data_IF_049279926089
#
_entry.id   IF_049279926089
#
_cell.length_a   1.000
_cell.length_b   1.000
_cell.length_c   1.000
_cell.angle_alpha   90.00
_cell.angle_beta   90.00
_cell.angle_gamma   90.00
#
_symmetry.space_group_name_H-M   'P 1'
#
loop_
_entity.id
_entity.type
_entity.pdbx_description
1 polymer ?
#
# COMPACT_ATOMS: atom_id res chain seq x y z
N UNK A 1 53.86 14.71 4.07
CA UNK A 1 53.49 14.40 2.17
C UNK A 1 53.29 13.07 2.04
N UNK A 2 51.99 12.72 1.43
CA UNK A 2 51.77 11.39 1.62
C UNK A 2 51.49 11.11 0.26
N UNK A 3 51.67 10.74 -0.74
CA UNK A 3 51.77 10.32 -2.28
C UNK A 3 51.49 9.11 -2.85
N UNK A 4 50.57 8.02 -1.35
CA UNK A 4 50.84 6.46 -1.36
C UNK A 4 49.08 6.47 -1.50
N UNK A 5 48.10 7.43 -1.93
CA UNK A 5 46.65 6.98 -2.04
C UNK A 5 46.20 7.08 -3.18
N UNK A 6 47.10 7.02 -3.97
CA UNK A 6 46.15 7.59 -6.19
C UNK A 6 46.44 6.25 -6.65
N UNK A 7 46.96 5.14 -6.06
CA UNK A 7 47.46 4.58 -7.23
C UNK A 7 47.24 3.10 -6.91
N UNK A 8 45.91 3.02 -5.83
CA UNK A 8 45.34 1.39 -5.61
C UNK A 8 43.69 1.65 -6.05
N UNK A 9 43.04 2.82 -7.28
CA UNK A 9 41.68 2.71 -7.69
C UNK A 9 42.33 2.48 -9.12
N UNK A 10 43.12 2.28 -9.66
CA UNK A 10 42.85 1.13 -10.99
C UNK A 10 43.56 0.29 -11.00
N UNK A 11 42.85 -0.86 -11.25
CA UNK A 11 42.76 -2.27 -11.55
C UNK A 11 41.89 -2.92 -11.19
N UNK A 12 40.63 -2.28 -10.94
CA UNK A 12 39.65 -3.16 -11.76
C UNK A 12 39.78 -3.32 -12.82
N UNK A 13 39.85 -4.94 -13.77
CA UNK A 13 40.34 -5.29 -14.21
C UNK A 13 38.20 -5.36 -15.02
N UNK A 14 38.56 -4.35 -16.49
CA UNK A 14 37.45 -4.08 -16.96
C UNK A 14 37.49 -5.82 -17.86
N UNK A 15 36.61 -6.73 -16.98
CA UNK A 15 36.51 -7.87 -17.81
C UNK A 15 35.67 -7.45 -19.47
N UNK A 16 36.34 -7.81 -20.23
CA UNK A 16 36.00 -7.61 -21.73
C UNK A 16 34.72 -8.85 -21.97
N UNK A 17 33.60 -8.32 -21.24
CA UNK A 17 32.37 -9.15 -21.22
C UNK A 17 31.81 -8.52 -22.87
N UNK A 18 32.08 -9.11 -23.69
CA UNK A 18 31.45 -8.42 -24.51
C UNK A 18 29.68 -9.35 -24.96
N UNK A 19 29.34 -8.62 -23.92
CA UNK A 19 27.66 -8.69 -23.77
C UNK A 19 27.00 -7.64 -25.39
N UNK A 20 25.87 -7.88 -25.47
CA UNK A 20 25.57 -7.60 -26.77
C UNK A 20 24.66 -6.45 -26.36
N UNK A 21 25.21 -5.18 -27.13
CA UNK A 21 24.42 -3.90 -26.48
C UNK A 21 22.65 -4.13 -26.25
N UNK A 22 21.95 -4.01 -25.63
CA UNK A 22 20.83 -4.00 -25.09
C UNK A 22 20.59 -2.57 -25.33
N UNK A 23 19.07 -2.67 -26.21
CA UNK A 23 18.75 -1.62 -26.36
C UNK A 23 17.38 -1.36 -25.14
N UNK A 24 16.75 -0.78 -24.67
CA UNK A 24 15.76 -0.20 -23.46
C UNK A 24 15.02 0.95 -24.08
N UNK A 25 13.62 0.05 -24.11
CA UNK A 25 12.78 1.47 -24.34
C UNK A 25 11.54 1.30 -23.78
N UNK A 26 11.67 2.60 -23.22
CA UNK A 26 11.09 3.28 -22.00
C UNK A 26 9.47 3.96 -22.75
N UNK A 27 8.25 3.46 -22.32
CA UNK A 27 7.30 3.69 -22.86
C UNK A 27 6.81 4.94 -22.17
N UNK A 28 6.02 5.87 -22.62
CA UNK A 28 5.28 6.93 -22.50
C UNK A 28 4.07 7.36 -22.98
N UNK A 29 3.46 7.70 -22.10
CA UNK A 29 3.17 8.13 -20.70
C UNK A 29 3.96 6.87 -19.60
N UNK A 30 4.41 7.18 -18.37
CA UNK A 30 4.88 6.08 -17.85
C UNK A 30 4.64 6.51 -16.33
N UNK A 31 4.70 6.51 -14.80
CA UNK A 31 4.73 6.93 -13.70
C UNK A 31 3.25 5.36 -13.18
N UNK A 32 3.21 5.93 -11.85
CA UNK A 32 1.72 5.47 -11.26
C UNK A 32 0.62 6.21 -11.77
N UNK A 33 -0.59 4.92 -11.41
CA UNK A 33 -1.47 5.86 -11.59
C UNK A 33 -2.21 6.66 -10.70
N UNK A 34 -3.50 7.30 -10.99
CA UNK A 34 -3.70 8.67 -10.00
C UNK A 34 -3.96 8.17 -8.69
N UNK A 35 -4.31 6.43 -8.60
CA UNK A 35 -4.94 5.94 -7.42
C UNK A 35 -3.42 5.99 -6.40
N UNK A 36 -2.82 5.52 -6.88
CA UNK A 36 -1.25 5.18 -6.56
C UNK A 36 -0.42 6.48 -5.70
N UNK A 37 -0.40 7.70 -6.46
CA UNK A 37 0.06 8.49 -6.56
C UNK A 37 -0.79 9.63 -5.57
N UNK A 38 -2.31 9.35 -5.58
CA UNK A 38 -2.63 10.23 -4.36
C UNK A 38 -2.69 9.72 -2.92
N UNK A 39 -2.51 7.91 -2.94
CA UNK A 39 -2.16 7.32 -1.77
C UNK A 39 -0.51 8.00 -0.91
N UNK A 40 -0.10 7.94 -2.03
CA UNK A 40 1.24 8.46 -1.32
C UNK A 40 1.20 10.00 -1.04
N UNK A 41 0.59 11.11 -1.64
CA UNK A 41 0.62 11.82 -1.47
C UNK A 41 -0.59 12.33 0.33
N UNK A 42 -1.50 11.41 0.54
CA UNK A 42 -1.53 11.22 1.58
C UNK A 42 -1.35 11.14 2.83
N UNK A 43 -0.16 10.25 2.92
CA UNK A 43 0.76 9.86 3.46
C UNK A 43 1.58 10.88 4.00
N UNK A 44 2.21 11.80 2.93
CA UNK A 44 3.16 12.44 3.09
C UNK A 44 2.87 13.79 3.28
N UNK A 45 1.57 14.38 3.16
CA UNK A 45 0.28 15.60 3.96
C UNK A 45 0.60 15.45 5.36
N UNK A 46 0.15 13.92 5.60
CA UNK A 46 -0.28 13.45 7.03
C UNK A 46 0.52 14.11 7.70
N UNK A 47 1.89 13.60 7.11
CA UNK A 47 3.45 13.89 7.93
C UNK A 47 3.83 15.41 8.19
N UNK A 48 3.30 15.85 6.80
CA UNK A 48 3.44 17.38 6.91
C UNK A 48 2.55 18.24 7.86
N UNK A 49 1.41 18.16 7.71
CA UNK A 49 0.18 18.13 9.07
C UNK A 49 0.29 18.09 10.31
N UNK A 50 1.11 17.00 10.87
CA UNK A 50 0.82 15.87 11.82
C UNK A 50 1.81 15.59 12.59
N UNK A 51 3.12 16.34 12.13
CA UNK A 51 4.10 15.74 12.62
C UNK A 51 4.81 14.07 11.96
N UNK A 52 5.97 13.96 12.35
CA UNK A 52 6.20 12.16 12.37
C UNK A 52 6.12 12.30 13.92
N UNK A 53 6.01 10.57 14.39
CA UNK A 53 5.18 9.57 13.45
C UNK A 53 3.73 9.58 12.83
N UNK A 54 3.67 8.99 11.73
CA UNK A 54 2.55 9.19 11.03
C UNK A 54 2.50 7.52 10.87
N UNK A 55 1.23 6.87 11.44
CA UNK A 55 1.29 5.69 11.07
C UNK A 55 0.53 4.82 9.85
N UNK A 56 0.55 3.73 9.43
CA UNK A 56 0.15 3.29 7.79
C UNK A 56 -0.36 1.64 8.11
N UNK A 57 -1.51 1.74 8.06
CA UNK A 57 -1.70 0.19 8.17
C UNK A 57 -1.85 -0.28 6.78
N UNK A 58 -0.69 -1.32 6.72
CA UNK A 58 -0.01 -2.14 5.39
C UNK A 58 0.95 -1.38 4.73
N UNK A 59 1.30 -1.59 3.79
CA UNK A 59 1.94 -1.14 2.59
C UNK A 59 0.97 -0.32 2.41
N UNK A 60 1.41 0.99 1.87
CA UNK A 60 0.15 1.91 1.28
C UNK A 60 0.47 1.55 -0.40
N UNK A 61 1.07 1.11 -0.51
CA UNK A 61 1.17 0.42 -1.91
C UNK A 61 2.15 -0.69 -2.17
N UNK A 62 1.94 -1.75 -2.68
CA UNK A 62 3.19 -2.50 -2.95
C UNK A 62 4.36 -2.21 -3.76
N UNK A 63 5.09 -1.94 -3.32
CA UNK A 63 6.48 -0.55 -4.15
C UNK A 63 7.54 -0.35 -2.67
N UNK A 64 8.47 -1.46 -2.70
CA UNK A 64 9.54 -1.31 -1.83
C UNK A 64 10.15 0.24 -1.85
N UNK A 65 10.94 0.71 -2.60
CA UNK A 65 10.98 2.36 -2.85
C UNK A 65 10.33 3.25 -2.25
N UNK A 66 8.92 3.38 -2.40
CA UNK A 66 8.11 3.99 -1.59
C UNK A 66 8.05 3.95 -0.48
N UNK A 67 7.54 2.91 0.21
CA UNK A 67 7.41 2.24 0.83
C UNK A 67 8.67 2.57 2.33
N UNK A 68 10.34 2.50 1.73
CA UNK A 68 11.58 2.88 2.20
C UNK A 68 11.74 4.46 2.34
N UNK A 69 10.95 5.18 1.13
CA UNK A 69 11.46 6.58 1.20
C UNK A 69 10.15 7.13 2.18
N UNK A 70 9.16 6.81 2.59
CA UNK A 70 7.86 7.26 3.11
C UNK A 70 8.71 7.10 4.60
N UNK A 71 9.02 5.56 4.95
CA UNK A 71 10.14 5.59 6.08
C UNK A 71 10.95 6.77 6.63
N UNK A 72 11.89 6.81 5.59
CA UNK A 72 12.63 8.16 5.68
C UNK A 72 12.40 9.74 5.94
N UNK A 73 10.71 9.78 5.70
CA UNK A 73 10.03 10.80 6.21
C UNK A 73 9.02 10.73 7.46
N UNK A 74 9.53 9.48 8.00
CA UNK A 74 9.03 9.74 8.97
C UNK A 74 7.15 8.80 9.60
N UNK A 75 6.80 7.86 8.14
CA UNK A 75 6.03 6.79 8.59
C UNK A 75 6.19 5.85 8.76
N UNK A 76 5.38 5.23 9.69
CA UNK A 76 5.31 4.14 10.11
C UNK A 76 4.38 2.80 10.14
N UNK A 77 5.02 1.83 9.10
CA UNK A 77 4.22 1.00 8.89
C UNK A 77 3.70 -0.33 9.76
N UNK A 78 2.50 -0.33 10.09
CA UNK A 78 1.65 -1.47 10.69
C UNK A 78 0.37 -2.71 10.49
N UNK A 79 0.79 -3.53 11.09
CA UNK A 79 -0.08 -4.61 10.53
C UNK A 79 -1.70 -4.00 10.60
N UNK A 80 -1.76 -3.87 12.55
CA UNK A 80 -2.94 -4.08 12.57
C UNK A 80 -3.01 -2.43 13.91
N UNK A 81 -4.46 -2.16 14.15
CA UNK A 81 -4.10 -0.81 14.40
C UNK A 81 -4.10 -0.55 15.86
N UNK A 82 -3.91 -1.68 16.57
CA UNK A 82 -3.81 -1.85 18.10
C UNK A 82 -2.10 -1.51 18.55
N UNK A 83 -1.24 -1.47 17.24
CA UNK A 83 -0.02 -1.00 17.46
C UNK A 83 0.14 0.41 16.84
N UNK A 84 -0.98 1.14 16.45
CA UNK A 84 -1.01 2.58 16.33
C UNK A 84 -1.55 2.83 17.96
N UNK A 85 -0.76 4.16 18.39
CA UNK A 85 -0.96 4.67 19.80
C UNK A 85 -2.41 6.19 19.56
N UNK A 86 -2.72 5.83 20.61
CA UNK A 86 -4.42 6.91 20.63
C UNK A 86 -4.01 8.02 20.33
N UNK A 87 -2.92 9.03 20.32
CA UNK A 87 -2.25 10.40 20.02
C UNK A 87 -2.12 10.84 18.34
N UNK A 88 -1.69 9.38 17.96
CA UNK A 88 -0.99 9.83 16.64
C UNK A 88 -2.35 9.48 15.21
N UNK A 89 -1.82 9.74 14.38
CA UNK A 89 -2.48 9.52 13.13
C UNK A 89 -2.16 8.01 12.31
N UNK A 90 -3.36 8.08 12.36
CA UNK A 90 -3.10 6.21 11.12
C UNK A 90 -3.75 7.12 9.53
N UNK A 91 -3.32 6.05 8.94
CA UNK A 91 -3.82 6.27 7.43
C UNK A 91 -4.14 4.55 7.10
N UNK A 92 -5.10 4.39 6.24
CA UNK A 92 -5.19 3.55 5.54
C UNK A 92 -5.05 3.16 4.44
N UNK A 93 -4.45 2.17 3.80
CA UNK A 93 -3.69 2.12 2.65
C UNK A 93 -4.65 1.93 1.16
N UNK A 94 -3.76 2.42 0.04
CA UNK A 94 -4.60 2.17 -1.21
C UNK A 94 -5.49 1.10 -1.63
N UNK A 95 -5.37 -0.23 -0.92
CA UNK A 95 -6.12 -1.18 -1.34
C UNK A 95 -7.25 -1.38 -0.59
N UNK A 96 -7.92 -0.53 0.24
CA UNK A 96 -8.80 -0.66 1.17
C UNK A 96 -8.96 -1.36 2.23
N UNK A 97 -9.91 -1.58 3.27
CA UNK A 97 -10.04 -2.23 3.87
C UNK A 97 -11.06 -2.43 5.01
N UNK A 98 -11.65 -3.63 5.72
CA UNK A 98 -12.88 -4.31 5.90
C UNK A 98 -13.44 -2.85 6.64
N UNK A 99 -14.95 -2.43 6.48
CA UNK A 99 -15.70 -1.74 7.34
C UNK A 99 -15.71 -2.38 8.87
N UNK A 100 -14.63 -3.45 9.50
CA UNK A 100 -14.58 -3.28 10.74
C UNK A 100 -13.48 -2.56 11.53
N UNK A 101 -12.76 -2.07 10.76
CA UNK A 101 -11.59 -0.95 10.86
C UNK A 101 -11.59 0.59 10.99
N UNK A 102 -12.76 0.76 10.12
CA UNK A 102 -12.65 2.59 10.00
C UNK A 102 -13.64 2.35 11.66
N UNK A 103 -14.89 1.47 11.91
CA UNK A 103 -15.40 1.41 13.24
C UNK A 103 -14.56 1.17 14.25
N UNK A 104 -13.23 0.55 14.14
CA UNK A 104 -12.76 0.21 15.70
C UNK A 104 -11.60 1.64 15.67
N UNK A 105 -10.87 2.15 14.39
CA UNK A 105 -10.38 3.73 14.69
C UNK A 105 -11.20 4.38 15.08
N UNK A 106 -12.93 4.84 15.25
CA UNK A 106 -13.24 5.67 15.60
C UNK A 106 -13.68 5.20 17.12
N UNK A 107 -14.26 3.96 17.21
CA UNK A 107 -14.13 3.39 18.76
C UNK A 107 -12.93 4.07 19.72
N UNK A 108 -11.73 3.80 19.24
CA UNK A 108 -10.93 4.25 19.71
C UNK A 108 -10.51 5.87 19.68
N UNK A 109 -11.56 6.44 19.52
CA UNK A 109 -11.20 8.30 18.77
C UNK A 109 -9.92 8.48 18.19
N UNK A 110 -9.54 7.38 17.19
CA UNK A 110 -7.90 7.65 16.60
C UNK A 110 -8.80 8.88 15.11
N UNK A 111 -7.34 9.37 14.93
CA UNK A 111 -7.45 10.69 13.56
C UNK A 111 -7.20 9.25 13.13
N UNK A 112 -7.80 9.24 11.66
CA UNK A 112 -7.32 8.44 10.64
C UNK A 112 -7.80 8.91 9.41
N UNK A 113 -7.07 8.70 8.42
CA UNK A 113 -7.10 8.91 6.74
C UNK A 113 -7.60 8.09 5.77
N UNK A 114 -8.44 7.69 5.25
CA UNK A 114 -8.68 7.03 4.50
C UNK A 114 -8.02 7.47 2.85
N UNK A 115 -7.23 6.33 2.62
CA UNK A 115 -6.05 6.35 0.89
C UNK A 115 -6.68 5.47 0.09
N UNK A 116 -7.88 4.89 0.69
CA UNK A 116 -8.34 3.57 -0.87
C UNK A 116 -8.31 4.34 -1.87
N UNK A 117 -7.98 3.30 -2.74
CA UNK A 117 -8.00 3.86 -4.33
C UNK A 117 -9.39 4.10 -4.62
N UNK A 118 -10.13 5.11 -5.23
CA UNK A 118 -11.10 5.13 -5.96
C UNK A 118 -11.83 4.12 -6.78
N UNK A 119 -11.29 3.33 -7.36
CA UNK A 119 -11.34 2.19 -8.24
C UNK A 119 -11.74 0.82 -7.10
N UNK A 120 -11.26 1.22 -6.35
CA UNK A 120 -11.14 -0.40 -5.51
C UNK A 120 -12.41 0.30 -4.63
N UNK A 121 -12.84 1.72 -4.16
CA UNK A 121 -14.04 2.13 -3.01
C UNK A 121 -15.11 1.47 -4.74
N UNK A 122 -15.12 2.17 -5.93
CA UNK A 122 -16.09 1.77 -6.88
C UNK A 122 -16.70 -0.05 -6.58
N UNK A 123 -15.21 -0.36 -6.42
CA UNK A 123 -15.29 -2.10 -7.11
C UNK A 123 -16.23 -2.45 -5.51
N UNK A 124 -16.09 -2.13 -4.41
CA UNK A 124 -16.51 -2.46 -3.05
C UNK A 124 -18.19 -2.14 -3.10
N UNK A 125 -18.38 -0.34 -3.58
CA UNK A 125 -19.92 -0.35 -3.72
C UNK A 125 -20.54 -1.26 -4.97
N UNK A 126 -20.08 -1.53 -5.92
CA UNK A 126 -20.55 -2.42 -7.20
C UNK A 126 -20.71 -3.77 -6.27
N UNK A 127 -20.13 -4.56 -5.79
CA UNK A 127 -20.12 -5.58 -5.36
C UNK A 127 -21.03 -5.69 -3.56
N UNK A 128 -21.32 -4.60 -3.17
CA UNK A 128 -22.75 -4.57 -2.18
C UNK A 128 -23.50 -4.20 -2.78
N UNK A 129 -23.80 -3.48 -4.09
CA UNK A 129 -24.95 -3.67 -4.58
C UNK A 129 -25.29 -5.00 -5.93
N UNK A 130 -24.68 -5.15 -5.90
CA UNK A 130 -25.30 -6.61 -6.64
C UNK A 130 -25.28 -8.02 -5.83
N UNK A 131 -24.77 -8.30 -4.68
CA UNK A 131 -25.23 -8.59 -3.35
C UNK A 131 -26.55 -8.68 -2.89
N UNK A 132 -26.65 -7.37 -3.05
CA UNK A 132 -27.99 -6.59 -2.49
C UNK A 132 -29.35 -7.03 -3.74
N UNK A 133 -28.81 -7.51 -4.81
CA UNK A 133 -29.70 -7.65 -5.80
C UNK A 133 -29.95 -9.09 -5.98
N UNK A 134 -29.32 -10.02 -5.18
CA UNK A 134 -29.11 -11.20 -5.25
C UNK A 134 -28.23 -11.64 -6.36
N UNK A 135 -27.89 -10.99 -6.43
CA UNK A 135 -26.56 -11.80 -8.08
C UNK A 135 -25.51 -12.75 -6.97
N UNK A 136 -25.01 -14.01 -7.70
CA UNK A 136 -23.80 -14.59 -7.64
C UNK A 136 -22.47 -13.76 -8.15
N UNK A 137 -21.84 -13.82 -7.03
CA UNK A 137 -20.63 -12.76 -7.00
C UNK A 137 -19.36 -13.75 -7.13
N UNK A 138 -18.76 -13.65 -7.98
CA UNK A 138 -17.01 -14.55 -8.07
C UNK A 138 -16.01 -13.67 -8.35
N UNK A 139 -15.22 -13.52 -6.93
CA UNK A 139 -14.32 -12.90 -6.52
C UNK A 139 -12.85 -14.29 -6.64
N UNK A 140 -11.93 -13.21 -7.84
CA UNK A 140 -10.54 -13.79 -8.05
C UNK A 140 -9.47 -13.50 -7.84
N UNK A 141 -8.87 -14.17 -7.09
CA UNK A 141 -7.51 -12.85 -6.20
C UNK A 141 -6.34 -13.83 -5.44
N UNK A 142 -5.54 -13.53 -4.86
CA UNK A 142 -4.72 -14.18 -4.10
C UNK A 142 -5.55 -14.07 -2.68
N UNK A 143 -5.49 -15.25 -2.37
CA UNK A 143 -5.52 -15.71 -0.31
C UNK A 143 -4.77 -14.21 0.16
N UNK A 144 -5.61 -13.77 1.06
CA UNK A 144 -4.54 -12.95 2.35
C UNK A 144 -4.53 -12.07 1.62
N UNK A 145 -4.55 -11.40 0.12
CA UNK A 145 -4.40 -10.30 -0.63
C UNK A 145 -5.19 -9.37 0.33
N UNK A 146 -4.68 -7.84 0.71
CA UNK A 146 -5.01 -6.55 1.40
C UNK A 146 -6.36 -6.35 0.63
N UNK A 147 -6.72 -6.20 -0.73
CA UNK A 147 -7.62 -6.05 -1.53
C UNK A 147 -8.73 -6.71 -1.29
N UNK A 148 -8.47 -8.26 -1.93
CA UNK A 148 -9.19 -9.26 -1.79
C UNK A 148 -9.81 -9.66 -0.09
N UNK A 149 -9.40 -9.26 0.60
CA UNK A 149 -9.81 -9.34 2.30
C UNK A 149 -10.69 -8.34 2.04
N UNK A 150 -10.48 -6.73 2.13
CA UNK A 150 -11.23 -6.23 2.20
C UNK A 150 -12.75 -5.99 1.21
N UNK A 151 -12.56 -6.75 0.16
CA UNK A 151 -13.73 -7.02 -0.65
C UNK A 151 -14.60 -8.27 -0.32
N UNK A 152 -13.76 -9.46 0.07
CA UNK A 152 -14.78 -9.97 0.88
C UNK A 152 -15.39 -10.11 1.85
N UNK A 153 -14.88 -9.24 2.80
CA UNK A 153 -15.85 -8.89 3.87
C UNK A 153 -16.82 -8.24 3.81
N UNK A 154 -17.03 -7.08 2.43
CA UNK A 154 -18.15 -6.84 2.04
C UNK A 154 -19.05 -7.78 1.80
N UNK A 155 -18.94 -8.68 0.78
CA UNK A 155 -19.97 -9.95 0.59
C UNK A 155 -20.58 -10.86 1.71
N UNK A 156 -19.75 -11.21 2.74
CA UNK A 156 -19.85 -12.18 3.79
C UNK A 156 -20.57 -11.35 5.04
N UNK A 157 -21.92 -11.38 4.53
CA UNK A 157 -22.54 -11.24 5.79
C UNK A 157 -23.57 -12.65 6.16
N UNK A 158 -23.64 -13.67 5.21
CA UNK A 158 -23.80 -15.08 5.75
C UNK A 158 -22.80 -15.83 5.95
N UNK A 159 -22.75 -17.37 6.46
CA UNK A 159 -21.65 -18.01 6.37
C UNK A 159 -21.99 -18.87 5.17
N UNK A 160 -20.20 -19.39 4.38
CA UNK A 160 -19.83 -20.05 3.19
C UNK A 160 -21.07 -21.20 3.05
N UNK A 161 -21.80 -21.67 2.25
CA UNK A 161 -22.45 -23.03 1.58
C UNK A 161 -21.26 -24.12 2.19
N UNK A 162 -20.24 -23.86 1.97
CA UNK A 162 -18.80 -24.92 2.73
C UNK A 162 -19.12 -25.05 4.16
N UNK A 163 -19.55 -23.93 5.25
CA UNK A 163 -19.57 -24.22 6.35
C UNK A 163 -20.94 -24.64 6.73
N UNK A 164 -21.95 -25.11 5.86
CA UNK A 164 -23.04 -25.86 6.15
C UNK A 164 -22.52 -27.41 6.56
N UNK A 165 -21.65 -27.65 6.76
CA UNK A 165 -21.36 -29.16 7.27
C UNK A 165 -21.88 -29.88 7.95
#
# INVERSE_FOLDING_TARGET
MNRSYEENLISSKVSNDIRPRKTVLLASPRGFCAGVDRAIQIVEKSIEKYGAPVYVRHEIVHNQHVVNRLVGLGAVFVEELDQCPDDRPVVFSAHGVPKSVPKAAQARELTFLDATCPLVSKVHVEAEKHAKEGHHILLIGHEGHPEVIGTICLLYTSPSPRDRG
#
